data_IF_504383531084
#
_entry.id   IF_504383531084
#
_cell.length_a   1.000
_cell.length_b   1.000
_cell.length_c   1.000
_cell.angle_alpha   90.00
_cell.angle_beta   90.00
_cell.angle_gamma   90.00
#
_symmetry.space_group_name_H-M   'P 1'
#
loop_
_entity.id
_entity.type
_entity.pdbx_description
1 polymer ?
#
# COMPACT_ATOMS: atom_id res chain seq x y z
N UNK A 1 -6.03 -4.13 -47.49
CA UNK A 1 -6.10 -4.36 -46.14
C UNK A 1 -5.26 -2.73 -45.55
N UNK A 2 -6.29 -2.22 -44.53
CA UNK A 2 -6.28 -1.00 -44.65
C UNK A 2 -6.04 -0.08 -43.31
N UNK A 3 -5.48 0.86 -43.61
CA UNK A 3 -5.35 1.71 -42.50
C UNK A 3 -6.03 1.74 -40.66
N UNK A 4 -6.37 0.80 -41.00
CA UNK A 4 -7.61 1.10 -39.30
C UNK A 4 -7.10 0.99 -38.15
N UNK A 5 -5.63 -0.18 -38.17
CA UNK A 5 -5.41 -0.74 -36.78
C UNK A 5 -4.53 0.10 -36.08
N UNK A 6 -3.94 1.51 -36.61
CA UNK A 6 -3.01 2.68 -35.32
C UNK A 6 -3.68 3.53 -34.60
N UNK A 7 -5.18 3.46 -34.58
CA UNK A 7 -6.01 4.16 -34.22
C UNK A 7 -6.43 4.18 -32.39
N UNK A 8 -6.33 2.23 -32.10
CA UNK A 8 -7.00 2.22 -31.36
C UNK A 8 -5.65 2.35 -30.01
N UNK A 9 -4.48 1.73 -30.54
CA UNK A 9 -2.89 1.72 -29.75
C UNK A 9 -3.10 3.65 -29.29
N UNK A 10 -3.70 4.69 -29.52
CA UNK A 10 -3.36 5.66 -29.12
C UNK A 10 -4.36 6.03 -27.89
N UNK A 11 -5.12 5.58 -27.91
CA UNK A 11 -6.71 5.34 -27.16
C UNK A 11 -6.28 4.80 -25.58
N UNK A 12 -5.31 3.26 -25.29
CA UNK A 12 -5.40 2.74 -24.78
C UNK A 12 -4.37 3.69 -23.83
N UNK A 13 -3.20 4.64 -24.13
CA UNK A 13 -2.16 5.32 -23.36
C UNK A 13 -2.79 6.42 -22.59
N UNK A 14 -4.50 6.66 -22.82
CA UNK A 14 -4.98 7.29 -21.99
C UNK A 14 -6.36 7.36 -21.01
N UNK A 15 -6.55 5.73 -20.96
CA UNK A 15 -7.26 5.34 -20.11
C UNK A 15 -6.69 5.04 -18.40
N UNK A 16 -5.07 4.63 -18.73
CA UNK A 16 -4.66 4.83 -17.47
C UNK A 16 -3.80 6.31 -17.13
N UNK A 17 -4.36 7.24 -17.83
CA UNK A 17 -4.06 8.85 -17.22
C UNK A 17 -5.57 9.11 -16.85
N UNK A 18 -6.45 8.54 -16.81
CA UNK A 18 -7.43 9.22 -16.37
C UNK A 18 -7.43 8.96 -14.67
N UNK A 19 -6.63 8.31 -13.70
CA UNK A 19 -6.41 8.53 -12.82
C UNK A 19 -5.00 9.15 -12.39
N UNK A 20 -4.90 9.41 -12.98
CA UNK A 20 -3.33 10.64 -12.59
C UNK A 20 -3.63 11.82 -12.62
N UNK A 21 -4.20 12.60 -12.06
CA UNK A 21 -4.14 14.21 -11.69
C UNK A 21 -3.03 13.73 -10.31
N UNK A 22 -1.56 14.35 -10.88
CA UNK A 22 -0.69 13.99 -9.51
C UNK A 22 -0.95 15.17 -8.52
N UNK A 23 -1.32 14.75 -7.36
CA UNK A 23 -1.86 15.00 -6.03
C UNK A 23 -1.20 17.13 -6.35
N UNK A 24 -2.11 17.76 -7.01
CA UNK A 24 -1.62 19.29 -6.35
C UNK A 24 -2.23 20.17 -5.72
N UNK A 25 -1.50 20.68 -4.50
CA UNK A 25 -2.00 21.69 -3.84
C UNK A 25 -3.17 22.85 -4.58
N UNK A 26 -4.53 22.74 -4.13
CA UNK A 26 -5.52 24.14 -4.87
C UNK A 26 -5.04 24.87 -3.74
N UNK A 27 -3.76 25.70 -4.14
CA UNK A 27 -3.78 27.31 -4.32
C UNK A 27 -2.05 27.53 -3.78
N UNK A 28 -1.15 28.15 -4.69
CA UNK A 28 -0.13 29.29 -4.55
C UNK A 28 1.16 29.24 -5.93
N UNK A 29 0.68 30.47 -6.78
CA UNK A 29 1.46 31.35 -7.62
C UNK A 29 3.40 30.96 -7.13
N UNK A 30 3.66 31.44 -8.03
CA UNK A 30 5.89 30.15 -8.31
C UNK A 30 6.35 31.74 -7.88
N UNK A 31 6.61 31.63 -6.99
CA UNK A 31 8.12 32.48 -6.41
C UNK A 31 9.34 31.50 -6.20
N UNK A 32 10.36 32.62 -6.71
CA UNK A 32 11.87 31.73 -7.52
C UNK A 32 12.05 31.19 -5.62
N UNK A 33 13.05 30.58 -5.90
CA UNK A 33 13.94 29.93 -4.67
C UNK A 33 15.34 30.51 -4.23
N UNK A 34 15.93 31.16 -3.10
CA UNK A 34 16.86 31.54 -3.26
C UNK A 34 17.76 30.61 -2.76
N UNK A 35 19.15 30.10 -2.75
CA UNK A 35 20.11 29.48 -2.08
C UNK A 35 20.60 29.62 -0.74
N UNK A 36 20.05 28.59 0.38
CA UNK A 36 20.49 28.97 1.83
C UNK A 36 21.20 27.44 2.03
N UNK A 37 22.66 27.26 2.64
CA UNK A 37 22.68 26.82 3.65
C UNK A 37 22.33 26.47 4.89
N UNK A 38 21.66 25.35 5.64
CA UNK A 38 22.10 25.19 7.21
C UNK A 38 21.70 23.80 7.37
N UNK A 39 22.08 22.78 8.10
CA UNK A 39 22.91 22.33 9.49
C UNK A 39 21.88 21.67 10.14
N UNK A 40 22.96 20.66 10.66
CA UNK A 40 21.92 19.32 11.82
C UNK A 40 20.89 20.04 12.58
N UNK A 41 19.71 19.54 12.95
CA UNK A 41 19.24 19.78 14.10
C UNK A 41 18.83 18.70 15.32
N UNK A 42 19.86 18.81 16.38
CA UNK A 42 19.20 17.71 17.41
C UNK A 42 18.05 17.99 18.03
N UNK A 43 17.31 16.51 18.93
CA UNK A 43 16.42 16.60 19.36
C UNK A 43 15.79 17.84 20.36
N UNK A 44 14.54 18.18 20.48
CA UNK A 44 14.55 19.06 21.89
C UNK A 44 12.93 17.87 22.73
N UNK A 45 13.61 17.90 24.02
CA UNK A 45 12.31 17.28 24.49
C UNK A 45 11.63 18.25 24.77
N UNK A 46 10.22 17.75 25.69
CA UNK A 46 9.28 19.29 26.08
C UNK A 46 9.74 19.34 27.80
N UNK A 47 9.45 20.49 27.70
CA UNK A 47 9.56 21.12 29.17
C UNK A 47 8.43 21.33 29.52
N UNK A 48 7.74 21.15 30.82
CA UNK A 48 6.44 21.51 31.68
C UNK A 48 6.71 22.92 31.98
N UNK A 49 5.38 23.72 32.35
CA UNK A 49 5.37 24.70 33.81
C UNK A 49 4.81 25.72 33.07
N UNK A 50 3.27 26.04 33.85
CA UNK A 50 2.94 27.21 34.45
C UNK A 50 2.85 28.51 34.13
N UNK A 51 1.65 29.25 34.21
CA UNK A 51 1.59 30.14 34.86
C UNK A 51 0.61 31.44 33.88
N UNK A 52 -1.09 31.30 34.68
CA UNK A 52 -2.00 32.65 34.66
C UNK A 52 -2.40 33.13 33.79
N UNK A 53 -3.65 33.50 33.62
CA UNK A 53 -4.67 34.30 33.21
C UNK A 53 -4.62 35.89 33.82
N UNK A 54 -5.26 36.78 33.37
CA UNK A 54 -6.25 37.35 32.28
C UNK A 54 -6.76 38.41 31.72
N UNK A 55 -7.29 38.37 30.33
CA UNK A 55 -7.87 39.84 30.11
C UNK A 55 -9.34 39.52 29.74
N UNK A 56 -10.48 39.75 29.42
CA UNK A 56 -11.68 40.13 29.27
C UNK A 56 -11.80 40.78 27.88
N UNK A 57 -13.12 40.67 27.36
CA UNK A 57 -13.98 41.22 26.39
C UNK A 57 -14.63 40.92 25.44
N UNK A 58 -16.05 40.23 25.63
CA UNK A 58 -17.25 40.92 25.07
C UNK A 58 -17.38 40.66 23.76
N UNK A 59 -18.21 39.75 23.34
CA UNK A 59 -19.60 39.60 22.75
C UNK A 59 -19.81 40.30 21.44
N UNK A 60 -20.47 39.75 20.80
CA UNK A 60 -21.64 39.74 19.63
C UNK A 60 -22.28 38.70 18.76
N UNK A 61 -23.26 38.41 18.85
CA UNK A 61 -24.34 37.57 18.03
C UNK A 61 -24.78 38.22 16.85
N UNK A 62 -24.80 37.81 15.87
CA UNK A 62 -26.14 38.03 15.11
C UNK A 62 -26.16 37.21 13.63
N UNK A 63 -26.87 36.33 13.38
CA UNK A 63 -28.14 36.06 12.60
C UNK A 63 -29.25 36.79 12.73
N UNK A 64 -30.11 37.36 12.07
CA UNK A 64 -31.21 36.14 10.68
C UNK A 64 -31.30 36.74 9.43
N UNK A 65 -31.95 36.10 8.76
CA UNK A 65 -33.72 35.92 8.06
C UNK A 65 -33.53 34.94 6.86
N UNK A 66 -33.86 33.95 7.44
CA UNK A 66 -35.26 33.55 6.54
C UNK A 66 -35.99 34.38 5.23
N UNK A 67 -36.11 33.40 4.21
CA UNK A 67 -37.57 33.02 3.84
C UNK A 67 -37.09 31.98 2.27
N UNK A 68 -37.88 31.11 2.50
CA UNK A 68 -39.44 30.98 2.55
C UNK A 68 -40.02 30.40 1.23
N UNK A 69 -39.83 29.22 0.85
CA UNK A 69 -41.25 29.08 -0.24
C UNK A 69 -40.66 27.34 -1.22
N UNK A 70 -41.16 25.91 -0.58
CA UNK A 70 -42.48 25.93 -0.43
C UNK A 70 -42.91 24.79 -2.22
N UNK A 71 -43.09 23.55 -1.60
CA UNK A 71 -43.66 22.63 -3.15
C UNK A 71 -43.37 21.38 -2.91
N UNK A 72 -43.89 20.54 -2.49
CA UNK A 72 -44.07 18.99 -2.70
C UNK A 72 -45.05 18.93 -3.79
N UNK A 73 -44.75 17.61 -4.54
CA UNK A 73 -45.35 16.86 -5.38
C UNK A 73 -44.57 16.06 -6.01
N UNK A 74 -44.82 14.58 -5.89
CA UNK A 74 -45.12 13.42 -6.71
C UNK A 74 -46.50 12.77 -6.72
N UNK A 75 -46.47 11.88 -8.23
CA UNK A 75 -45.88 11.68 -8.77
C UNK A 75 -47.16 11.34 -10.24
N UNK A 76 -47.01 11.10 -11.31
CA UNK A 76 -47.44 10.33 -12.45
C UNK A 76 -46.18 10.43 -13.47
N UNK A 77 -46.17 9.24 -13.99
CA UNK A 77 -46.91 8.00 -14.28
C UNK A 77 -47.20 8.31 -16.13
N UNK A 78 -46.59 7.02 -16.93
CA UNK A 78 -46.69 6.89 -18.14
C UNK A 78 -46.42 5.37 -18.36
N UNK A 79 -46.90 4.13 -18.28
CA UNK A 79 -46.70 3.35 -18.79
C UNK A 79 -47.58 3.42 -20.68
N UNK A 80 -46.81 2.25 -21.63
CA UNK A 80 -47.76 1.39 -22.16
C UNK A 80 -46.81 1.35 -23.62
N UNK A 81 -46.94 0.11 -24.48
CA UNK A 81 -46.73 -0.82 -24.70
C UNK A 81 -46.36 -1.06 -25.57
N UNK A 82 -45.91 -2.81 -26.12
CA UNK A 82 -46.30 -3.88 -27.60
C UNK A 82 -45.11 -4.80 -27.70
N UNK A 83 -45.18 -5.98 -27.11
CA UNK A 83 -45.24 -7.37 -27.76
C UNK A 83 -44.43 -7.72 -29.16
N UNK A 84 -43.71 -9.01 -28.91
CA UNK A 84 -44.59 -9.72 -28.58
C UNK A 84 -43.70 -11.21 -28.92
N UNK A 85 -43.04 -12.09 -27.96
CA UNK A 85 -44.15 -13.27 -28.24
C UNK A 85 -43.17 -14.23 -29.74
N UNK A 86 -42.25 -15.67 -29.47
CA UNK A 86 -42.80 -16.74 -29.14
C UNK A 86 -41.72 -17.55 -29.19
N UNK A 87 -41.42 -18.80 -28.89
CA UNK A 87 -40.47 -19.46 -29.25
C UNK A 87 -40.32 -21.03 -28.34
N UNK A 88 -40.99 -21.61 -27.45
CA UNK A 88 -40.67 -23.12 -26.92
C UNK A 88 -40.74 -24.20 -27.93
N UNK A 89 -40.00 -24.89 -27.95
CA UNK A 89 -40.65 -26.28 -28.61
C UNK A 89 -39.15 -27.47 -27.57
N UNK A 90 -39.75 -28.45 -27.12
CA UNK A 90 -38.97 -29.68 -26.75
C UNK A 90 -38.60 -30.43 -28.19
N UNK A 91 -38.12 -31.86 -27.69
CA UNK A 91 -37.66 -32.56 -27.67
C UNK A 91 -36.46 -33.82 -27.15
N UNK A 92 -36.56 -35.25 -26.97
CA UNK A 92 -35.72 -35.93 -25.80
C UNK A 92 -34.96 -36.95 -26.47
N UNK A 93 -34.39 -37.01 -25.23
CA UNK A 93 -34.55 -38.78 -24.66
C UNK A 93 -33.66 -39.66 -25.69
N UNK A 94 -33.05 -40.43 -24.68
CA UNK A 94 -32.70 -42.20 -24.72
C UNK A 94 -31.67 -42.83 -24.11
N UNK A 95 -31.68 -43.00 -22.76
CA UNK A 95 -31.62 -44.65 -22.26
C UNK A 95 -30.69 -45.23 -22.21
N UNK A 96 -29.70 -45.72 -21.42
CA UNK A 96 -29.75 -46.76 -20.33
C UNK A 96 -29.01 -47.79 -20.55
N UNK A 97 -28.50 -48.88 -19.29
CA UNK A 97 -27.36 -48.68 -18.97
C UNK A 97 -26.18 -49.93 -18.55
N UNK A 98 -25.43 -50.09 -17.48
CA UNK A 98 -25.20 -51.32 -16.52
C UNK A 98 -23.72 -52.26 -17.56
N UNK A 99 -23.48 -53.15 -17.10
CA UNK A 99 -22.87 -53.09 -15.14
C UNK A 99 -21.30 -53.76 -15.21
N UNK A 100 -21.06 -54.04 -13.83
CA UNK A 100 -20.15 -54.98 -12.97
C UNK A 100 -18.48 -54.35 -12.54
N UNK A 101 -18.50 -54.32 -11.78
CA UNK A 101 -17.30 -54.53 -10.31
C UNK A 101 -16.70 -55.56 -10.59
N UNK A 102 -15.40 -55.78 -9.37
CA UNK A 102 -15.64 -55.53 -8.33
C UNK A 102 -14.09 -55.27 -7.22
N UNK A 103 -14.04 -54.27 -6.63
CA UNK A 103 -13.40 -54.27 -4.99
C UNK A 103 -12.88 -55.17 -4.95
N UNK A 104 -11.56 -55.37 -4.37
CA UNK A 104 -11.03 -55.68 -2.61
C UNK A 104 -10.99 -55.14 -1.77
N UNK A 105 -11.73 -55.40 -0.97
CA UNK A 105 -11.36 -55.04 0.44
C UNK A 105 -10.21 -56.34 1.27
N UNK A 106 -9.24 -56.00 1.71
CA UNK A 106 -8.26 -56.53 2.74
C UNK A 106 -7.58 -55.64 3.53
N UNK A 107 -7.61 -55.74 4.55
CA UNK A 107 -6.10 -56.00 5.64
C UNK A 107 -5.45 -55.06 6.06
N UNK A 108 -6.38 -54.45 7.00
CA UNK A 108 -5.26 -53.65 8.07
C UNK A 108 -3.83 -54.18 8.44
N UNK A 109 -2.77 -53.59 8.06
CA UNK A 109 -1.54 -54.01 8.72
C UNK A 109 -0.62 -52.31 8.74
N UNK A 110 -0.74 -52.25 9.98
CA UNK A 110 0.19 -51.10 10.36
C UNK A 110 1.69 -51.99 10.82
N UNK A 111 2.26 -51.20 10.16
CA UNK A 111 3.55 -50.57 11.19
C UNK A 111 4.48 -49.42 11.07
N UNK A 112 4.04 -48.27 12.05
CA UNK A 112 5.15 -47.63 12.58
C UNK A 112 6.12 -47.04 11.77
N UNK A 113 6.21 -45.34 11.31
CA UNK A 113 6.94 -45.03 10.54
C UNK A 113 6.25 -43.96 9.90
N UNK A 114 6.52 -42.93 11.51
CA UNK A 114 6.28 -41.40 11.07
C UNK A 114 7.46 -40.81 10.44
N UNK A 115 7.39 -41.03 9.37
CA UNK A 115 8.44 -40.09 8.48
C UNK A 115 7.56 -38.66 8.46
N UNK A 116 7.90 -37.92 9.46
CA UNK A 116 7.79 -36.76 9.16
C UNK A 116 9.14 -35.97 8.56
N UNK A 117 8.49 -35.52 7.61
CA UNK A 117 9.41 -34.70 6.79
C UNK A 117 10.60 -33.73 7.50
N UNK A 118 11.76 -34.08 7.83
CA UNK A 118 13.03 -33.31 8.15
C UNK A 118 13.19 -32.23 7.44
N UNK A 119 12.58 -31.43 6.86
CA UNK A 119 12.35 -30.03 6.34
C UNK A 119 12.92 -29.47 7.59
N UNK A 120 14.61 -28.76 7.38
CA UNK A 120 14.88 -27.69 8.39
C UNK A 120 14.15 -26.53 8.90
N UNK A 121 13.11 -26.79 9.76
CA UNK A 121 12.45 -25.65 10.28
C UNK A 121 13.57 -24.99 10.69
N UNK A 122 13.95 -23.57 10.17
CA UNK A 122 14.99 -22.77 10.58
C UNK A 122 14.07 -22.19 11.44
N UNK A 123 14.87 -22.42 13.28
CA UNK A 123 14.32 -21.73 14.18
C UNK A 123 14.97 -20.38 14.16
N UNK A 124 13.63 -19.06 14.45
CA UNK A 124 13.40 -17.72 15.05
C UNK A 124 12.89 -17.91 17.01
N UNK A 125 13.60 -16.50 17.70
CA UNK A 125 12.31 -16.43 18.51
C UNK A 125 11.11 -15.09 17.99
N UNK A 126 9.99 -16.15 18.37
CA UNK A 126 8.76 -15.79 17.88
C UNK A 126 9.16 -13.83 18.43
N UNK A 127 9.72 -13.34 19.32
CA UNK A 127 9.25 -12.25 19.28
C UNK A 127 10.00 -11.29 18.51
N UNK A 128 10.92 -11.62 17.26
CA UNK A 128 11.50 -11.59 16.05
C UNK A 128 10.53 -11.61 15.05
N UNK A 129 9.29 -12.06 14.50
CA UNK A 129 8.61 -12.06 14.15
C UNK A 129 7.69 -11.08 14.04
N UNK A 130 7.76 -10.40 12.85
CA UNK A 130 7.45 -8.74 11.97
C UNK A 130 5.70 -9.39 11.24
N UNK A 131 5.13 -8.67 11.62
CA UNK A 131 3.92 -8.52 10.90
C UNK A 131 3.99 -7.17 10.55
N UNK A 132 4.11 -7.09 8.71
CA UNK A 132 4.36 -5.99 8.16
C UNK A 132 3.23 -5.71 7.11
N UNK A 133 3.21 -4.16 7.04
CA UNK A 133 1.21 -3.85 5.91
C UNK A 133 2.52 -2.72 5.09
N UNK A 134 2.17 -3.36 3.89
CA UNK A 134 2.20 -2.31 2.65
C UNK A 134 0.77 -1.79 1.90
N UNK A 135 0.75 -0.54 1.84
CA UNK A 135 -0.61 -0.20 1.62
C UNK A 135 -0.45 1.29 0.77
N UNK A 136 -0.86 1.16 -0.56
CA UNK A 136 -1.58 2.72 -1.28
C UNK A 136 -2.86 3.14 -0.61
N UNK A 137 -2.68 4.27 -0.18
CA UNK A 137 -4.39 4.22 0.31
C UNK A 137 -4.67 5.59 -0.53
N UNK A 138 -4.36 5.60 -1.49
CA UNK A 138 -5.11 6.73 -3.05
C UNK A 138 -4.93 8.15 -1.76
N UNK A 139 -4.17 9.17 -2.86
CA UNK A 139 -4.21 10.39 -2.20
C UNK A 139 -5.35 11.34 -3.03
N UNK A 140 -6.29 10.90 -4.03
CA UNK A 140 -7.38 11.49 -4.38
C UNK A 140 -8.80 11.66 -3.50
N UNK A 141 -9.56 12.31 -3.30
CA UNK A 141 -10.87 12.64 -2.87
C UNK A 141 -11.74 12.66 -4.68
N UNK A 142 -12.24 11.04 -4.37
CA UNK A 142 -13.33 10.78 -5.57
C UNK A 142 -14.54 10.48 -4.86
N UNK A 143 -15.75 11.01 -5.99
CA UNK A 143 -17.19 10.33 -5.86
C UNK A 143 -17.51 8.99 -5.52
N UNK A 144 -18.82 9.30 -4.85
CA UNK A 144 -19.46 7.35 -4.47
C UNK A 144 -19.02 7.19 -3.72
N UNK A 145 -18.73 7.63 -2.63
CA UNK A 145 -18.15 6.71 -0.70
C UNK A 145 -16.48 6.75 -1.00
N UNK A 146 -15.80 7.65 -1.96
CA UNK A 146 -14.08 7.11 -2.16
C UNK A 146 -13.61 8.79 -1.21
N UNK A 147 -14.06 9.45 -1.11
CA UNK A 147 -13.78 10.17 -0.19
C UNK A 147 -12.27 9.82 1.07
N UNK A 148 -11.01 10.58 1.03
CA UNK A 148 -10.39 10.37 2.48
C UNK A 148 -11.11 10.33 3.86
N UNK A 149 -12.34 10.99 3.97
CA UNK A 149 -13.27 10.95 5.43
C UNK A 149 -13.76 9.68 4.99
N UNK A 150 -14.37 9.72 4.33
CA UNK A 150 -15.21 7.99 4.09
C UNK A 150 -14.11 6.98 3.92
N UNK A 151 -13.16 6.86 3.41
CA UNK A 151 -12.35 5.53 3.52
C UNK A 151 -11.12 5.51 4.73
N UNK A 152 -10.75 6.61 5.53
CA UNK A 152 -9.71 6.41 6.82
C UNK A 152 -11.09 5.54 7.68
N UNK A 153 -11.64 5.34 8.14
CA UNK A 153 -12.48 4.53 8.98
C UNK A 153 -12.54 3.22 8.50
N UNK A 154 -12.44 3.01 7.29
CA UNK A 154 -12.73 1.62 6.79
C UNK A 154 -11.18 1.10 6.76
N UNK A 155 -10.03 1.90 6.15
CA UNK A 155 -8.93 1.72 6.37
C UNK A 155 -8.54 1.14 7.72
N UNK A 156 -8.94 2.15 8.44
CA UNK A 156 -8.59 2.03 10.40
C UNK A 156 -9.19 0.25 10.57
N UNK A 157 -10.70 0.15 10.02
CA UNK A 157 -11.18 -1.17 10.56
C UNK A 157 -10.35 -2.19 10.12
N UNK A 158 -10.10 -2.17 8.58
CA UNK A 158 -9.37 -3.54 7.98
C UNK A 158 -7.83 -3.30 8.75
N UNK A 159 -7.13 -2.48 9.12
CA UNK A 159 -5.96 -2.66 9.74
C UNK A 159 -5.79 -3.12 10.87
N UNK A 160 -6.68 -2.75 11.90
CA UNK A 160 -7.16 -3.30 12.77
C UNK A 160 -7.46 -4.83 13.25
N UNK A 161 -7.71 -5.21 11.69
CA UNK A 161 -7.94 -6.84 12.40
C UNK A 161 -6.54 -7.69 11.91
N UNK A 162 -5.49 -6.82 11.17
CA UNK A 162 -4.53 -7.12 11.08
C UNK A 162 -3.28 -7.32 12.06
N UNK A 163 -3.64 -6.34 13.25
CA UNK A 163 -3.14 -5.82 14.03
C UNK A 163 -1.06 -5.44 13.91
N UNK A 164 -0.89 -4.64 12.51
CA UNK A 164 0.46 -4.82 12.01
C UNK A 164 1.59 -4.42 12.99
N UNK A 165 2.60 -4.63 13.31
CA UNK A 165 3.75 -4.32 13.86
C UNK A 165 4.90 -3.14 12.82
N UNK A 166 4.21 -2.80 11.60
CA UNK A 166 5.08 -1.69 10.91
C UNK A 166 4.15 -2.11 9.57
N UNK A 167 3.92 -0.70 9.64
CA UNK A 167 2.81 -0.44 7.99
C UNK A 167 3.45 0.58 7.54
N UNK A 168 3.94 0.24 6.16
CA UNK A 168 4.60 1.34 4.64
C UNK A 168 2.92 1.85 4.25
N UNK A 169 3.21 3.62 4.05
CA UNK A 169 1.77 3.76 3.56
C UNK A 169 2.46 3.94 1.96
N UNK A 170 1.60 4.36 1.17
CA UNK A 170 1.59 5.26 -0.20
C UNK A 170 0.97 6.00 -0.33
N UNK A 171 1.05 7.49 -1.65
CA UNK A 171 -0.31 8.24 -1.76
C UNK A 171 -0.43 8.90 -0.30
N UNK A 172 0.12 8.92 0.56
CA UNK A 172 -0.66 10.11 1.84
C UNK A 172 -0.36 11.36 1.62
N UNK A 173 -1.94 12.04 1.71
CA UNK A 173 -1.44 13.35 1.41
C UNK A 173 -1.68 13.92 2.85
N UNK A 174 -1.66 15.69 3.14
CA UNK A 174 -1.98 15.94 5.04
C UNK A 174 -3.02 15.68 5.37
N UNK A 175 -4.43 15.44 4.40
CA UNK A 175 -5.71 15.06 5.31
C UNK A 175 -5.63 13.62 5.64
N UNK A 176 -4.88 12.30 4.87
CA UNK A 176 -4.40 11.23 5.29
C UNK A 176 -3.83 11.45 6.57
N UNK A 177 -2.51 12.32 6.42
CA UNK A 177 -1.65 11.88 7.81
C UNK A 177 -2.53 12.59 9.11
N UNK A 178 -3.38 13.39 8.99
CA UNK A 178 -4.54 13.99 10.08
C UNK A 178 -5.25 12.59 10.82
N UNK A 179 -5.76 11.91 9.93
CA UNK A 179 -6.57 10.64 9.79
C UNK A 179 -5.67 9.61 10.39
N UNK A 180 -4.73 9.35 10.11
CA UNK A 180 -3.49 8.40 10.65
C UNK A 180 -2.91 8.53 11.52
N UNK A 181 -2.46 9.64 12.17
CA UNK A 181 -2.07 10.33 13.34
C UNK A 181 -2.85 10.10 14.58
N UNK A 182 -4.12 10.83 14.38
CA UNK A 182 -5.46 10.55 15.05
C UNK A 182 -5.62 9.10 15.30
N UNK A 183 -5.51 8.37 14.56
CA UNK A 183 -5.89 6.56 15.02
C UNK A 183 -4.80 6.24 15.43
N UNK A 184 -3.50 6.26 14.87
CA UNK A 184 -2.28 5.81 15.78
C UNK A 184 -1.37 6.12 16.58
N UNK A 185 -0.94 7.15 16.79
CA UNK A 185 0.01 7.76 17.71
C UNK A 185 0.06 7.51 18.81
N UNK A 186 -0.93 7.02 19.76
CA UNK A 186 -0.90 6.35 20.84
C UNK A 186 0.13 4.72 20.97
N UNK A 187 -0.46 4.47 19.50
CA UNK A 187 0.52 2.95 19.68
C UNK A 187 1.61 2.98 18.87
N UNK A 188 2.03 3.68 17.82
CA UNK A 188 3.21 3.65 16.95
C UNK A 188 3.72 5.03 17.03
N UNK A 189 5.06 5.15 17.04
CA UNK A 189 5.55 5.85 16.06
C UNK A 189 5.85 6.24 14.27
N UNK A 190 6.18 6.95 14.38
CA UNK A 190 6.10 7.24 12.48
C UNK A 190 7.08 8.65 12.22
N UNK A 191 7.57 8.39 10.53
CA UNK A 191 8.21 9.47 9.97
C UNK A 191 7.64 9.24 9.27
N UNK A 192 6.97 10.72 8.37
CA UNK A 192 7.31 11.30 7.22
C UNK A 192 7.47 12.71 6.73
N UNK A 193 7.71 12.58 5.12
CA UNK A 193 8.58 14.07 4.41
C UNK A 193 7.63 13.55 3.12
N UNK A 194 7.48 15.20 3.22
CA UNK A 194 6.87 15.21 1.38
C UNK A 194 7.88 15.35 0.86
N UNK A 195 7.25 14.62 -0.74
CA UNK A 195 8.31 14.79 -2.03
C UNK A 195 8.14 15.86 -2.49
N UNK A 196 7.52 16.74 -2.28
CA UNK A 196 7.63 17.96 -2.67
C UNK A 196 6.85 19.07 -1.93
N UNK A 197 7.27 20.25 -2.26
CA UNK A 197 6.53 21.62 -2.02
C UNK A 197 5.33 21.73 -1.77
N UNK A 198 5.05 22.02 -3.18
CA UNK A 198 3.90 21.55 -4.26
C UNK A 198 3.10 20.71 -4.39
N UNK A 199 3.83 19.83 -4.06
CA UNK A 199 2.93 17.76 -4.27
C UNK A 199 3.31 17.35 -3.17
N UNK A 200 2.37 17.31 -2.07
CA UNK A 200 2.84 16.76 -0.61
C UNK A 200 2.22 15.19 -0.61
N UNK A 201 2.64 14.67 -1.53
CA UNK A 201 2.18 12.64 -1.10
C UNK A 201 3.69 12.57 -0.33
N UNK A 202 3.42 12.28 0.27
CA UNK A 202 4.25 11.34 1.36
C UNK A 202 4.18 10.09 1.44
N UNK A 203 5.08 9.00 1.62
CA UNK A 203 5.07 7.52 1.94
C UNK A 203 5.49 6.85 3.78
N UNK A 204 4.61 7.75 4.28
CA UNK A 204 5.25 7.47 5.61
C UNK A 204 5.08 5.93 6.29
N UNK A 205 5.80 6.01 7.27
CA UNK A 205 6.39 4.83 8.03
C UNK A 205 5.92 4.58 9.35
N UNK A 206 5.00 3.77 9.86
CA UNK A 206 4.72 3.79 10.99
C UNK A 206 5.40 2.30 11.96
N UNK A 207 5.73 2.05 13.25
CA UNK A 207 5.94 1.09 13.77
C UNK A 207 5.30 1.30 15.43
N UNK A 208 5.25 0.05 15.91
CA UNK A 208 4.76 -0.56 16.91
C UNK A 208 5.83 0.53 18.25
N UNK A 209 5.32 0.80 18.99
CA UNK A 209 6.75 1.89 19.90
C UNK A 209 6.55 0.53 21.25
N UNK A 210 5.65 -0.38 21.65
CA UNK A 210 5.74 -1.23 22.51
C UNK A 210 7.19 -2.04 21.63
N UNK A 211 6.92 -2.81 20.78
CA UNK A 211 7.99 -3.57 20.31
C UNK A 211 9.13 -3.01 20.03
N UNK A 212 9.28 -2.14 19.19
CA UNK A 212 10.61 -1.42 18.27
C UNK A 212 11.12 0.32 19.39
N UNK A 213 12.43 0.49 18.92
CA UNK A 213 13.02 1.37 19.25
C UNK A 213 13.37 1.77 18.29
N UNK A 214 13.37 2.76 17.98
CA UNK A 214 14.26 3.43 16.61
C UNK A 214 15.47 4.05 16.71
N UNK A 215 16.22 3.55 16.23
CA UNK A 215 17.67 4.27 16.55
C UNK A 215 18.30 4.75 15.84
N UNK A 216 17.95 4.94 14.39
CA UNK A 216 17.97 5.74 13.25
C UNK A 216 16.96 5.80 12.42
N UNK A 217 16.77 7.16 11.98
CA UNK A 217 15.60 7.51 10.76
C UNK A 217 15.86 8.51 9.79
N UNK A 218 15.41 8.28 8.43
CA UNK A 218 15.73 9.25 7.65
C UNK A 218 14.77 9.29 6.41
N UNK A 219 14.97 9.63 5.59
CA UNK A 219 14.74 9.89 3.94
C UNK A 219 16.37 10.10 2.80
N UNK A 220 15.41 9.72 1.58
CA UNK A 220 16.15 10.16 0.48
C UNK A 220 15.00 10.37 -0.75
N UNK A 221 15.52 11.13 -1.39
CA UNK A 221 15.12 11.13 -2.83
C UNK A 221 15.32 10.26 -3.57
N UNK A 222 13.94 9.39 -4.88
CA UNK A 222 14.99 8.34 -5.53
C UNK A 222 15.52 9.25 -6.95
N UNK A 223 16.28 10.10 -6.85
CA UNK A 223 17.06 10.90 -8.26
C UNK A 223 18.71 10.78 -7.76
N UNK A 224 19.27 11.65 -8.70
CA UNK A 224 20.85 11.48 -8.58
C UNK A 224 21.12 12.26 -7.71
N UNK A 225 20.19 13.03 -6.77
CA UNK A 225 20.73 14.14 -6.26
C UNK A 225 20.32 13.31 -4.97
N UNK A 226 20.18 12.65 -4.02
CA UNK A 226 18.79 12.02 -3.19
C UNK A 226 18.56 12.73 -2.11
N UNK A 227 19.81 13.72 -1.39
CA UNK A 227 19.69 14.75 -0.49
C UNK A 227 18.43 15.76 -0.44
N UNK A 228 18.14 15.90 -1.85
CA UNK A 228 17.30 17.34 -2.24
C UNK A 228 16.05 16.46 -3.19
N UNK A 229 14.87 17.14 -3.02
CA UNK A 229 14.06 16.76 -3.71
C UNK A 229 14.52 17.44 -5.35
N UNK A 230 14.23 16.16 -6.06
CA UNK A 230 14.44 15.99 -7.58
C UNK A 230 13.71 15.06 -8.41
N UNK A 231 14.06 15.27 -9.85
CA UNK A 231 13.81 13.93 -10.94
C UNK A 231 14.69 13.81 -11.16
N UNK A 232 14.60 12.57 -11.37
CA UNK A 232 15.83 11.74 -12.63
C UNK A 232 15.16 10.72 -13.48
N UNK A 233 16.30 10.08 -14.22
CA UNK A 233 16.04 9.22 -14.84
C UNK A 233 14.06 8.79 -15.66
N UNK A 234 14.08 9.69 -16.49
CA UNK A 234 13.01 9.96 -17.12
C UNK A 234 11.37 9.98 -16.15
N UNK A 235 12.12 9.97 -14.50
CA UNK A 235 10.56 10.24 -13.77
C UNK A 235 9.86 11.51 -14.14
N UNK A 236 8.12 11.36 -13.84
CA UNK A 236 7.70 12.47 -14.24
C UNK A 236 7.44 13.45 -12.54
N UNK A 237 7.57 12.89 -11.62
CA UNK A 237 7.39 13.23 -10.29
C UNK A 237 8.58 13.16 -9.28
N UNK A 238 9.17 13.75 -8.27
CA UNK A 238 9.94 13.65 -7.49
C UNK A 238 9.34 12.35 -6.09
N UNK A 239 10.24 11.67 -6.36
CA UNK A 239 9.64 10.33 -5.36
C UNK A 239 10.76 10.12 -3.86
N UNK A 240 9.80 9.55 -3.37
CA UNK A 240 10.98 9.63 -1.88
C UNK A 240 10.88 8.53 -1.21
N UNK A 241 11.95 8.02 -0.62
CA UNK A 241 11.74 7.23 0.53
C UNK A 241 12.08 7.19 1.92
N UNK A 242 10.97 6.80 2.30
CA UNK A 242 11.55 7.17 3.95
C UNK A 242 11.85 5.19 4.50
N UNK A 243 13.22 5.79 5.60
CA UNK A 243 13.40 4.59 6.25
C UNK A 243 13.70 4.82 7.72
N UNK A 244 13.72 3.42 8.20
CA UNK A 244 13.86 3.52 9.70
C UNK A 244 15.43 1.93 9.90
N UNK A 245 16.13 2.50 11.41
CA UNK A 245 16.79 1.20 11.40
C UNK A 245 16.09 0.83 12.96
N UNK A 246 15.43 -0.13 12.88
CA UNK A 246 14.58 -0.33 14.22
C UNK A 246 15.40 -1.28 15.23
N UNK A 247 15.55 -1.24 16.44
CA UNK A 247 15.65 -2.49 17.27
C UNK A 247 14.22 -3.26 17.72
N UNK A 248 14.41 -4.46 18.01
CA UNK A 248 12.80 -4.97 18.29
C UNK A 248 13.74 -5.46 19.84
N UNK A 249 12.96 -4.68 20.38
CA UNK A 249 12.74 -4.49 22.07
C UNK A 249 13.07 -5.82 23.09
N UNK A 250 12.53 -6.84 22.84
CA UNK A 250 12.59 -7.47 23.33
C UNK A 250 13.83 -8.71 22.96
N UNK A 251 14.37 -8.60 22.42
CA UNK A 251 15.43 -9.50 21.80
C UNK A 251 16.63 -8.62 21.57
N UNK A 252 16.87 -7.32 20.99
CA UNK A 252 17.62 -6.32 20.58
C UNK A 252 17.97 -6.63 19.10
N UNK A 253 17.51 -7.32 17.85
CA UNK A 253 17.60 -7.81 16.48
C UNK A 253 17.40 -6.11 16.34
N UNK A 254 18.63 -6.00 15.42
CA UNK A 254 18.42 -5.16 14.27
C UNK A 254 17.93 -5.21 13.14
N UNK A 255 17.15 -4.49 12.31
CA UNK A 255 16.73 -4.37 10.92
C UNK A 255 16.97 -3.05 10.45
N UNK A 256 16.56 -2.73 8.84
CA UNK A 256 16.65 -1.97 8.50
C UNK A 256 15.03 -1.83 8.06
N UNK A 257 14.08 -1.14 7.58
CA UNK A 257 13.00 -0.95 6.89
C UNK A 257 12.82 0.43 5.82
N UNK A 258 12.88 0.22 4.62
CA UNK A 258 12.30 1.34 3.44
C UNK A 258 10.63 0.85 3.29
N UNK A 259 10.81 2.47 2.92
CA UNK A 259 9.21 2.52 2.61
C UNK A 259 9.15 3.42 1.15
N UNK A 260 8.67 3.15 0.60
CA UNK A 260 8.36 4.46 -0.50
C UNK A 260 7.60 4.08 -2.05
N UNK A 261 7.26 5.00 -3.40
CA UNK A 261 6.38 4.26 -3.96
C UNK A 261 7.07 4.96 -5.11
N UNK A 262 7.51 4.25 -6.30
CA UNK A 262 8.11 4.10 -7.33
C UNK A 262 7.51 4.95 -8.63
N UNK A 263 7.93 5.74 -9.19
CA UNK A 263 7.48 6.32 -10.53
C UNK A 263 7.12 5.22 -11.58
N UNK A 264 6.81 5.92 -13.08
CA UNK A 264 6.24 5.03 -13.78
C UNK A 264 7.53 4.31 -15.15
N UNK A 265 8.60 4.91 -14.94
CA UNK A 265 9.17 4.69 -16.36
C UNK A 265 10.23 3.51 -15.41
N UNK A 266 10.94 2.60 -16.70
CA UNK A 266 11.58 1.36 -16.33
C UNK A 266 12.76 1.92 -16.00
N UNK A 267 13.80 3.25 -16.61
CA UNK A 267 14.44 3.35 -16.05
C UNK A 267 14.65 4.26 -14.51
N UNK A 268 13.13 4.59 -14.09
CA UNK A 268 13.54 4.91 -13.12
C UNK A 268 13.46 3.89 -12.00
N UNK A 269 12.56 2.56 -12.16
CA UNK A 269 12.61 1.59 -11.47
C UNK A 269 13.88 0.97 -11.36
N UNK A 270 14.42 1.03 -12.10
CA UNK A 270 15.62 0.11 -11.97
C UNK A 270 16.95 0.73 -11.21
N UNK A 271 17.06 2.65 -11.54
CA UNK A 271 17.97 3.23 -10.41
C UNK A 271 17.84 3.27 -9.33
N UNK A 272 16.23 3.06 -9.29
CA UNK A 272 15.19 3.56 -7.52
C UNK A 272 15.54 1.81 -6.67
N UNK A 273 15.76 0.81 -7.49
CA UNK A 273 16.23 -0.50 -6.59
C UNK A 273 17.44 -0.25 -6.47
N UNK A 274 18.68 -0.04 -7.27
CA UNK A 274 20.14 0.09 -6.71
C UNK A 274 20.14 1.13 -5.98
N UNK A 275 19.79 2.15 -5.94
CA UNK A 275 19.76 3.49 -4.61
C UNK A 275 19.39 2.76 -3.37
N UNK A 276 18.24 1.87 -3.38
CA UNK A 276 17.75 1.26 -2.23
C UNK A 276 19.15 0.46 -1.94
N UNK A 277 19.22 -0.22 -2.68
CA UNK A 277 20.17 -1.62 -2.19
C UNK A 277 21.28 -0.40 -2.09
N UNK A 278 21.71 0.35 -2.14
CA UNK A 278 22.73 0.60 -2.01
C UNK A 278 23.12 1.85 -0.77
N UNK A 279 21.81 2.21 -0.41
CA UNK A 279 21.48 3.18 0.98
C UNK A 279 21.43 1.62 1.86
N UNK A 280 20.72 0.81 1.84
CA UNK A 280 21.08 -0.21 2.69
C UNK A 280 22.12 -0.46 3.01
N UNK A 281 22.64 -0.91 1.87
CA UNK A 281 24.40 -1.30 2.07
C UNK A 281 25.13 -0.12 3.03
N UNK A 282 25.11 1.16 2.65
CA UNK A 282 25.89 1.54 3.66
C UNK A 282 25.79 1.40 5.06
N UNK A 283 24.45 1.43 5.15
CA UNK A 283 23.94 1.38 6.41
C UNK A 283 24.17 0.07 7.41
N UNK A 284 25.17 -0.90 6.83
CA UNK A 284 25.39 -2.41 7.36
C UNK A 284 24.04 -3.68 7.12
N UNK A 285 23.56 -2.90 6.06
CA UNK A 285 21.86 -4.28 5.41
C UNK A 285 22.42 -5.41 4.61
N UNK A 286 22.14 -6.34 4.61
CA UNK A 286 22.37 -7.48 3.85
C UNK A 286 23.57 -8.39 4.69
N UNK A 287 24.28 -7.19 5.52
CA UNK A 287 25.48 -8.42 6.06
C UNK A 287 25.61 -8.26 7.55
N UNK A 288 24.96 -7.37 8.14
CA UNK A 288 24.89 -6.81 9.49
C UNK A 288 23.48 -7.41 9.80
N UNK A 289 22.59 -6.62 9.32
CA UNK A 289 21.28 -5.95 9.71
C UNK A 289 20.44 -6.58 8.22
N UNK A 290 18.98 -7.18 8.92
CA UNK A 290 18.11 -7.91 7.68
C UNK A 290 17.51 -6.41 7.21
N UNK A 291 17.37 -6.74 5.60
CA UNK A 291 16.37 -5.36 5.30
C UNK A 291 15.35 -5.35 4.89
N UNK A 292 13.97 -4.83 5.17
CA UNK A 292 13.34 -4.64 4.26
C UNK A 292 12.16 -3.74 2.92
N UNK A 293 12.07 -3.55 2.42
CA UNK A 293 11.14 -2.58 1.48
C UNK A 293 9.88 -2.83 0.83
N UNK A 294 9.03 -1.77 1.46
CA UNK A 294 7.53 -1.95 1.20
C UNK A 294 7.38 -0.21 0.08
N UNK A 295 6.50 -1.00 -0.93
CA UNK A 295 6.15 -0.27 -2.18
C UNK A 295 4.93 -0.54 -2.83
N UNK A 296 4.45 0.40 -3.37
CA UNK A 296 3.71 0.38 -4.44
C UNK A 296 4.52 0.52 -5.46
N UNK A 297 5.47 0.17 -6.29
CA UNK A 297 6.58 0.13 -6.95
C UNK A 297 6.27 0.47 -8.41
N UNK A 298 4.62 0.40 -8.96
CA UNK A 298 4.41 0.72 -10.54
C UNK A 298 4.97 -0.21 -11.24
N UNK A 299 5.24 -1.78 -10.78
CA UNK A 299 6.20 -2.40 -12.07
C UNK A 299 5.10 -3.57 -11.52
N UNK A 300 5.32 -4.42 -12.77
CA UNK A 300 5.10 -6.13 -12.70
C UNK A 300 6.50 -6.62 -12.31
N UNK A 301 6.23 -8.31 -11.87
CA UNK A 301 7.50 -9.17 -11.46
C UNK A 301 8.21 -9.38 -12.65
N UNK A 302 7.98 -9.34 -13.76
CA UNK A 302 9.03 -9.28 -14.76
C UNK A 302 9.90 -7.92 -15.41
N UNK A 303 9.38 -6.87 -14.80
CA UNK A 303 10.16 -5.98 -15.24
C UNK A 303 11.76 -5.73 -14.77
N UNK A 304 12.36 -4.82 -15.33
CA UNK A 304 13.99 -4.98 -15.00
C UNK A 304 13.99 -4.18 -13.66
N UNK A 305 13.06 -3.73 -13.14
CA UNK A 305 13.03 -2.68 -11.89
C UNK A 305 13.17 -3.76 -10.72
N UNK A 306 12.23 -5.03 -10.74
CA UNK A 306 12.28 -5.77 -10.18
C UNK A 306 13.40 -7.13 -9.87
N UNK A 307 13.94 -7.16 -11.22
CA UNK A 307 14.79 -8.09 -10.92
C UNK A 307 15.86 -7.15 -10.66
N UNK A 308 16.07 -5.82 -10.80
CA UNK A 308 17.37 -5.02 -9.80
C UNK A 308 16.92 -5.09 -8.33
N UNK A 309 15.31 -5.10 -7.84
CA UNK A 309 15.83 -6.03 -6.76
C UNK A 309 16.02 -6.84 -6.11
N UNK A 310 15.72 -7.87 -7.16
CA UNK A 310 16.07 -9.41 -6.73
C UNK A 310 17.74 -9.46 -6.52
N UNK A 311 18.50 -8.52 -7.17
CA UNK A 311 19.67 -8.91 -6.38
C UNK A 311 20.67 -9.03 -5.07
N UNK A 312 19.35 -8.58 -3.92
CA UNK A 312 19.77 -8.29 -3.00
C UNK A 312 18.68 -8.62 -1.94
N UNK A 313 17.48 -8.82 -2.75
CA UNK A 313 16.46 -9.22 -1.74
C UNK A 313 15.39 -10.44 -2.21
N UNK A 314 14.60 -11.11 -2.10
CA UNK A 314 13.43 -11.86 -1.93
C UNK A 314 11.97 -10.77 -1.79
N UNK A 315 10.66 -11.48 -2.86
CA UNK A 315 9.51 -10.91 -2.38
C UNK A 315 9.01 -12.36 -1.53
N UNK A 316 8.31 -11.64 -0.58
CA UNK A 316 7.93 -12.53 0.34
C UNK A 316 6.56 -13.17 -0.57
N UNK A 317 5.57 -12.52 -1.56
CA UNK A 317 4.85 -13.66 -2.03
C UNK A 317 5.52 -14.66 -2.98
N UNK A 318 6.43 -14.34 -3.76
CA UNK A 318 6.82 -15.32 -4.54
C UNK A 318 7.63 -16.57 -4.07
N UNK A 319 8.12 -16.58 -2.57
CA UNK A 319 9.05 -17.59 -1.53
C UNK A 319 7.93 -18.07 -1.13
N UNK A 320 6.56 -17.47 -1.10
CA UNK A 320 5.11 -18.34 0.28
C UNK A 320 4.38 -18.96 -1.63
N UNK A 321 3.48 -18.14 -1.58
CA UNK A 321 1.46 -18.74 -1.77
C UNK A 321 1.93 -18.41 -3.37
N UNK A 322 2.92 -17.32 -3.97
CA UNK A 322 2.93 -17.01 -5.45
C UNK A 322 0.94 -16.59 -5.65
N UNK A 323 0.56 -15.93 -4.59
CA UNK A 323 -0.76 -15.64 -4.78
C UNK A 323 -1.35 -14.54 -6.27
N UNK A 324 -1.73 -14.96 -7.07
CA UNK A 324 -2.03 -13.91 -8.34
C UNK A 324 -2.91 -13.01 -7.87
N UNK A 325 -3.38 -12.97 -6.77
CA UNK A 325 -4.41 -11.79 -6.91
C UNK A 325 -3.53 -10.02 -7.15
N UNK A 326 -4.27 -9.50 -8.49
CA UNK A 326 -3.60 -8.41 -8.34
C UNK A 326 -3.71 -7.46 -7.76
N UNK A 327 -2.79 -6.13 -7.01
CA UNK A 327 -3.02 -5.74 -5.83
C UNK A 327 -3.48 -4.00 -6.50
N UNK A 328 -2.71 -3.50 -7.17
CA UNK A 328 -3.62 -2.22 -8.04
C UNK A 328 -5.20 -2.70 -9.09
N UNK A 329 -5.97 -2.31 -8.51
CA UNK A 329 -7.52 -2.35 -8.95
C UNK A 329 -8.45 -1.02 -9.81
N UNK A 330 -7.57 0.15 -9.42
CA UNK A 330 -8.35 0.93 -9.87
C UNK A 330 -10.02 1.07 -9.44
N UNK A 331 -10.60 0.53 -8.89
CA UNK A 331 -12.18 0.10 -8.20
C UNK A 331 -12.54 -0.66 -9.17
N UNK A 332 -12.05 -1.14 -9.82
CA UNK A 332 -12.56 -2.15 -10.71
C UNK A 332 -11.75 -3.60 -10.96
N UNK A 333 -11.97 -4.39 -9.84
CA UNK A 333 -11.65 -5.55 -9.85
C UNK A 333 -11.28 -6.59 -10.76
N UNK A 334 -12.73 -6.63 -11.94
CA UNK A 334 -12.58 -7.18 -12.85
C UNK A 334 -11.69 -6.82 -14.29
N UNK A 335 -11.20 -5.79 -14.34
CA UNK A 335 -10.55 -5.16 -15.68
C UNK A 335 -9.04 -6.32 -15.40
N UNK A 336 -8.84 -6.80 -16.44
CA UNK A 336 -7.63 -7.82 -17.01
C UNK A 336 -6.53 -7.24 -16.86
N UNK A 337 -6.47 -6.05 -17.53
CA UNK A 337 -4.95 -4.89 -17.18
C UNK A 337 -4.48 -5.24 -15.43
N UNK A 338 -5.40 -5.54 -14.46
CA UNK A 338 -5.19 -5.25 -13.12
C UNK A 338 -3.63 -6.23 -13.16
N UNK A 339 -2.53 -5.78 -11.95
CA UNK A 339 -1.64 -6.71 -11.57
C UNK A 339 -0.85 -6.10 -10.22
N UNK A 340 0.20 -7.63 -10.04
CA UNK A 340 0.57 -7.26 -8.67
C UNK A 340 1.96 -6.27 -9.03
N UNK A 341 1.70 -4.70 -8.31
CA UNK A 341 2.70 -3.68 -8.20
C UNK A 341 2.84 -3.24 -6.51
N UNK A 342 2.51 -3.78 -5.61
CA UNK A 342 2.69 -3.54 -4.74
C UNK A 342 3.33 -4.77 -3.91
N UNK A 343 4.24 -4.83 -3.42
CA UNK A 343 5.86 -5.83 -2.73
C UNK A 343 5.69 -5.62 -1.45
N UNK A 344 6.12 -6.87 -1.21
CA UNK A 344 7.11 -6.88 0.55
C UNK A 344 8.47 -7.30 -0.26
N UNK A 345 9.32 -6.83 -0.25
CA UNK A 345 10.45 -7.52 -0.31
C UNK A 345 11.24 -7.44 0.74
N UNK A 346 12.12 -8.77 0.80
CA UNK A 346 12.82 -8.98 2.31
C UNK A 346 14.58 -9.16 2.07
N UNK A 347 15.57 -9.31 2.79
CA UNK A 347 17.06 -10.12 2.82
C UNK A 347 16.96 -11.26 2.98
N UNK A 348 17.44 -12.30 1.80
CA UNK A 348 16.92 -13.63 2.17
C UNK A 348 17.72 -14.05 3.32
N UNK A 349 19.16 -13.86 3.47
CA UNK A 349 19.97 -14.52 4.33
C UNK A 349 19.62 -14.52 5.93
N UNK A 350 18.77 -12.89 6.32
CA UNK A 350 18.70 -13.24 7.41
C UNK A 350 17.25 -12.90 8.10
N UNK A 351 16.52 -13.75 7.62
CA UNK A 351 15.15 -13.86 7.41
C UNK A 351 14.33 -14.87 7.13
N UNK A 352 13.15 -15.16 7.37
CA UNK A 352 12.29 -16.13 7.23
C UNK A 352 10.89 -15.68 6.67
N UNK A 353 10.63 -16.23 5.68
CA UNK A 353 8.70 -15.71 5.16
C UNK A 353 7.75 -16.80 5.93
N UNK A 354 7.18 -16.25 6.27
CA UNK A 354 5.93 -17.05 7.52
C UNK A 354 4.59 -17.07 6.70
N UNK A 355 3.77 -16.19 6.29
CA UNK A 355 3.13 -15.56 5.54
C UNK A 355 2.83 -14.50 4.88
N UNK A 356 1.77 -14.39 3.28
CA UNK A 356 1.36 -13.22 2.68
C UNK A 356 -0.07 -13.76 2.91
N UNK A 357 -0.88 -12.09 2.52
CA UNK A 357 -1.68 -12.26 1.85
C UNK A 357 -2.19 -10.77 1.23
N UNK A 358 -2.93 -10.77 0.36
CA UNK A 358 -3.60 -9.49 -0.32
C UNK A 358 -4.75 -9.47 0.56
N UNK A 359 -4.61 -8.20 0.87
CA UNK A 359 -6.15 -7.46 1.89
C UNK A 359 -7.18 -7.40 0.97
N UNK A 360 -8.05 -8.12 0.43
CA UNK A 360 -9.25 -7.97 -0.21
C UNK A 360 -10.04 -7.39 0.61
N UNK A 361 -10.32 -7.51 1.98
CA UNK A 361 -11.20 -7.26 2.50
C UNK A 361 -11.99 -5.64 2.21
N UNK A 362 -13.25 -5.49 1.94
CA UNK A 362 -14.06 -4.12 1.64
C UNK A 362 -14.83 -4.09 3.11
N UNK A 363 -15.36 -2.94 3.36
CA UNK A 363 -15.96 -2.53 4.23
C UNK A 363 -17.60 -2.03 3.96
N UNK A 364 -19.22 -2.52 4.31
CA UNK A 364 -20.10 -2.42 3.82
C UNK A 364 -19.91 -2.06 2.22
N UNK A 365 -18.99 -3.51 1.29
CA UNK A 365 -18.88 -3.38 0.18
C UNK A 365 -18.58 -2.35 -0.37
N UNK A 366 -17.83 -1.49 0.29
CA UNK A 366 -16.71 -0.43 -0.18
C UNK A 366 -15.42 -0.50 -0.27
N UNK A 367 -14.39 -0.21 -0.98
CA UNK A 367 -13.35 -0.33 -1.24
C UNK A 367 -12.79 0.61 -0.32
N UNK A 368 -11.74 0.56 0.42
CA UNK A 368 -10.67 1.33 0.85
C UNK A 368 -9.45 2.22 0.20
N UNK A 369 -9.12 1.35 -1.04
CA UNK A 369 -8.46 2.25 -2.13
C UNK A 369 -8.50 1.63 -3.27
N UNK A 370 -8.13 2.61 -4.17
CA UNK A 370 -7.87 1.55 -5.85
C UNK A 370 -6.85 0.66 -5.68
N UNK A 371 -6.12 0.24 -4.67
CA UNK A 371 -5.34 -1.02 -4.30
C UNK A 371 -5.59 -1.38 -3.09
N UNK A 372 -5.47 -3.01 -3.25
CA UNK A 372 -5.38 -3.60 -2.08
C UNK A 372 -4.14 -3.66 -1.46
N UNK A 373 -4.29 -3.44 0.21
CA UNK A 373 -3.10 -4.33 0.76
C UNK A 373 -2.23 -5.25 0.52
N UNK A 374 -1.24 -4.94 1.18
CA UNK A 374 -0.18 -6.19 1.27
C UNK A 374 0.13 -6.53 2.75
N UNK A 375 -0.27 -8.09 3.15
CA UNK A 375 -0.16 -8.24 4.56
C UNK A 375 1.16 -9.24 4.42
N UNK A 376 2.07 -9.17 5.25
CA UNK A 376 3.24 -10.10 5.40
C UNK A 376 3.75 -10.60 7.20
N UNK A 377 3.90 -11.84 7.20
CA UNK A 377 4.81 -12.30 8.59
C UNK A 377 6.01 -12.78 7.90
N UNK A 378 6.74 -11.91 8.87
CA UNK A 378 8.45 -12.59 8.40
C UNK A 378 9.29 -12.50 9.61
N UNK A 379 9.86 -13.45 9.88
CA UNK A 379 10.91 -13.74 11.24
C UNK A 379 12.81 -13.13 10.39
N UNK A 380 12.85 -12.21 11.59
CA UNK A 380 14.56 -12.43 11.56
C UNK A 380 14.97 -13.57 12.00
N UNK A 381 16.06 -13.87 11.47
CA UNK A 381 17.00 -15.20 11.81
C UNK A 381 18.09 -14.66 13.05
#
# INVERSE_FOLDING_TARGET
MSRKRWVALAAVLMLLLTGVYGCKSPNQEEGAASVGEYVEGEAQQPSSGTGDSPVKVENEEKQPNNQGNGGNNTPSGNNTPSTGDSGNTNNPGTTTPDPTDPKPDTGNDNPGGNGESDEPTVSYDAANKLKIVSYNIRCGNDSAGRSIKERAPRLKTVLDQYQPDIIGFQEAVPEWMEYLEGYYNSEYEHINVWRATNSQEGTPLFWRKDKFEAMETGHFWLSETPQTSSISWGATHPRICMWAKLKVKATGKIFLFYNTHFDFTAEAHANSAKLIIRQATAKGGFSKYAVFSTADYNMLQWKEGYTAMQEKFDDVNWELDKDPTPTGHGYNKDNPDNGIIDYCFYSRDLCVPLRYKVMTEMVDDNYVSDHWGVYAEVALI
#
